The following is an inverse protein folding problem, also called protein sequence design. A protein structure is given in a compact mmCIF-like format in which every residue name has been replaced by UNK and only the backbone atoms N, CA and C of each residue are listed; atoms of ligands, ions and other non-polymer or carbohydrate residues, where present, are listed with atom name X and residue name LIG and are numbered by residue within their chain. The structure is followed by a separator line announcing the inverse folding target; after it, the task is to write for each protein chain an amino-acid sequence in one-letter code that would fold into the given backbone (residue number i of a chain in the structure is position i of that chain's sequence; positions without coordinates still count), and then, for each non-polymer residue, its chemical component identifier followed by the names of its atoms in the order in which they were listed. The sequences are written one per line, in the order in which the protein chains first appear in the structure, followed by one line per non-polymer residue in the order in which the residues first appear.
data_IF_531566178334
#
_entry.id   IF_531566178334
#
_cell.length_a   1.000
_cell.length_b   1.000
_cell.length_c   1.000
_cell.angle_alpha   90.00
_cell.angle_beta   90.00
_cell.angle_gamma   90.00
#
_symmetry.space_group_name_H-M   'P 1'
#
loop_
_entity.id
_entity.type
_entity.pdbx_description
1 polymer ?
#
# COMPACT_ATOMS: atom_id res chain seq x y z
N UNK A 1 2.60 16.48 16.41
CA UNK A 1 2.92 16.87 15.51
C UNK A 1 3.67 15.42 14.44
N UNK A 2 2.98 15.31 13.41
CA UNK A 2 3.17 13.93 12.69
C UNK A 2 4.65 14.00 11.39
N UNK A 3 4.78 13.08 11.17
CA UNK A 3 5.99 13.36 9.87
C UNK A 3 5.95 12.39 9.22
N UNK A 4 5.38 12.97 7.78
CA UNK A 4 5.49 12.47 6.54
C UNK A 4 6.97 12.62 5.74
N UNK A 5 7.21 12.23 4.51
CA UNK A 5 7.83 11.64 3.98
C UNK A 5 7.68 11.92 2.49
N UNK A 6 8.08 13.37 2.38
CA UNK A 6 7.56 14.09 0.64
C UNK A 6 8.27 14.04 -0.52
N UNK A 7 8.66 13.63 -1.36
CA UNK A 7 9.81 14.18 -2.27
C UNK A 7 9.86 15.37 -2.65
N UNK A 8 11.04 16.08 -2.68
CA UNK A 8 11.35 17.08 -2.85
C UNK A 8 11.71 17.61 -4.07
N UNK A 9 11.99 18.46 -4.91
CA UNK A 9 11.59 18.77 -6.93
C UNK A 9 13.06 17.73 -7.10
N UNK A 10 14.04 17.85 -6.45
CA UNK A 10 14.98 17.19 -7.29
C UNK A 10 15.39 15.43 -6.67
N UNK A 11 13.81 15.18 -6.02
CA UNK A 11 13.57 13.33 -6.15
C UNK A 11 14.04 12.87 -5.17
N UNK A 12 14.94 13.94 -4.08
CA UNK A 12 14.97 13.47 -2.61
C UNK A 12 13.94 13.36 -1.34
N UNK A 13 13.86 11.98 -1.36
CA UNK A 13 12.51 11.74 0.20
C UNK A 13 13.27 12.24 1.03
N UNK A 14 12.34 13.53 1.46
CA UNK A 14 12.37 14.83 2.70
C UNK A 14 11.40 14.29 4.08
N UNK A 15 11.66 14.01 5.07
CA UNK A 15 11.13 14.08 6.10
C UNK A 15 10.34 15.09 6.85
N UNK A 16 9.24 15.69 6.72
CA UNK A 16 8.62 16.72 6.71
C UNK A 16 7.92 16.64 8.15
N UNK A 17 7.92 17.58 8.96
CA UNK A 17 6.64 17.36 10.55
C UNK A 17 5.37 18.24 9.67
N UNK A 18 4.81 17.29 9.54
CA UNK A 18 3.20 18.17 9.41
C UNK A 18 2.53 18.01 10.42
N UNK A 19 0.88 18.88 10.44
CA UNK A 19 0.05 18.38 11.07
C UNK A 19 -0.74 17.56 11.16
N UNK A 20 -1.40 16.83 12.36
CA UNK A 20 -3.03 15.77 12.42
C UNK A 20 -3.71 15.89 10.76
N UNK A 21 -3.80 16.95 10.21
CA UNK A 21 -4.72 17.55 9.53
C UNK A 21 -3.88 16.92 7.81
N UNK A 22 -2.44 17.23 8.11
CA UNK A 22 -2.10 17.07 6.57
C UNK A 22 -1.40 15.33 6.98
N UNK A 23 -1.55 14.59 7.40
CA UNK A 23 -1.01 13.26 8.16
C UNK A 23 -2.33 12.10 7.75
N UNK A 24 -3.47 13.07 8.05
CA UNK A 24 -4.89 12.09 7.83
C UNK A 24 -5.08 12.09 6.14
N UNK A 25 -4.72 13.42 5.90
CA UNK A 25 -4.79 13.53 3.95
C UNK A 25 -3.89 12.54 3.12
N UNK A 26 -2.42 12.54 4.24
CA UNK A 26 -1.23 12.15 3.50
C UNK A 26 -1.91 10.18 3.54
N UNK A 27 -3.06 9.77 5.08
CA UNK A 27 -3.26 8.07 4.69
C UNK A 27 -4.77 8.66 3.73
N UNK A 28 -5.42 9.61 3.31
CA UNK A 28 -6.76 9.41 2.49
C UNK A 28 -5.70 9.35 1.25
N UNK A 29 -4.92 9.73 0.74
CA UNK A 29 -4.33 10.11 -0.50
C UNK A 29 -3.41 8.51 -0.69
N UNK A 30 -2.81 7.87 0.24
CA UNK A 30 -2.70 6.39 -0.04
C UNK A 30 -3.47 5.35 -0.80
N UNK A 31 -4.45 5.57 -0.06
CA UNK A 31 -5.42 4.76 -0.54
C UNK A 31 -6.03 5.05 -1.82
N UNK A 32 -6.38 6.77 -1.53
CA UNK A 32 -6.68 7.20 -3.26
C UNK A 32 -5.42 7.01 -4.20
N UNK A 33 -4.60 6.75 -3.86
CA UNK A 33 -3.05 5.89 -5.14
C UNK A 33 -3.28 4.71 -5.07
N UNK A 34 -3.31 4.00 -4.42
CA UNK A 34 -3.32 2.54 -4.64
C UNK A 34 -4.75 1.99 -5.10
N UNK A 35 -5.56 2.85 -4.98
CA UNK A 35 -6.63 2.43 -5.75
C UNK A 35 -6.88 3.08 -7.14
N UNK A 36 -6.30 3.85 -7.35
CA UNK A 36 -5.62 5.05 -9.44
C UNK A 36 -4.87 3.25 -9.34
N UNK A 37 -3.65 3.11 -9.13
CA UNK A 37 -2.66 2.38 -9.57
C UNK A 37 -3.24 1.01 -9.66
N UNK A 38 -4.36 0.65 -9.01
CA UNK A 38 -5.34 -0.54 -9.66
C UNK A 38 -5.86 -0.59 -11.08
N UNK A 39 -6.65 1.00 -10.40
CA UNK A 39 -7.48 0.80 -11.93
C UNK A 39 -6.72 1.48 -12.93
N UNK A 40 -5.94 1.88 -13.20
CA UNK A 40 -4.97 2.06 -14.19
C UNK A 40 -4.93 0.48 -15.08
N UNK A 41 -4.32 -0.45 -14.12
CA UNK A 41 -3.96 -1.68 -14.21
C UNK A 41 -4.93 -2.13 -14.87
N UNK A 42 -6.51 -2.29 -14.63
CA UNK A 42 -7.32 -2.69 -15.28
C UNK A 42 -7.89 -2.04 -16.52
N UNK A 43 -8.03 -0.26 -16.50
CA UNK A 43 -7.78 -0.03 -17.66
C UNK A 43 -6.96 -0.19 -18.61
N UNK A 44 -5.30 -0.71 -18.41
CA UNK A 44 -4.25 -0.55 -19.46
C UNK A 44 -5.06 -2.11 -20.34
N UNK A 45 -5.32 -3.02 -18.98
CA UNK A 45 -6.04 -4.66 -20.03
C UNK A 45 -6.66 -3.75 -20.49
N UNK A 46 -7.97 -3.44 -20.37
CA UNK A 46 -8.94 -2.95 -21.29
C UNK A 46 -8.65 -2.39 -22.71
N UNK A 47 -7.57 -1.74 -22.89
CA UNK A 47 -6.78 -0.74 -24.31
C UNK A 47 -6.45 -1.72 -25.08
N UNK A 48 -6.27 -2.86 -24.52
CA UNK A 48 -5.08 -4.29 -25.01
C UNK A 48 -6.15 -5.19 -25.91
N UNK A 49 -7.87 -5.10 -25.59
CA UNK A 49 -8.84 -5.19 -25.96
C UNK A 49 -9.17 -4.69 -27.34
N UNK A 50 -8.98 -3.67 -27.24
CA UNK A 50 -9.85 -2.45 -28.17
C UNK A 50 -8.91 -2.97 -29.31
N UNK A 51 -7.52 -3.40 -29.57
CA UNK A 51 -6.24 -3.64 -30.47
C UNK A 51 -6.57 -4.98 -31.20
N UNK A 52 -6.80 -5.98 -30.33
CA UNK A 52 -7.45 -7.00 -31.11
C UNK A 52 -8.71 -7.30 -30.54
N UNK A 53 -9.63 -7.75 -30.90
CA UNK A 53 -11.14 -8.57 -31.10
C UNK A 53 -11.26 -10.16 -30.59
N UNK A 54 -9.50 -10.90 -31.41
CA UNK A 54 -9.53 -12.25 -30.95
C UNK A 54 -9.38 -12.19 -29.77
N UNK A 55 -9.14 -11.93 -29.11
CA UNK A 55 -8.35 -11.67 -27.51
C UNK A 55 -9.76 -11.85 -26.39
N UNK A 56 -10.90 -11.40 -27.45
CA UNK A 56 -12.36 -11.41 -26.75
C UNK A 56 -12.26 -12.14 -25.87
N UNK A 57 -12.64 -13.87 -26.50
CA UNK A 57 -12.94 -15.11 -25.79
C UNK A 57 -12.10 -15.68 -24.81
N UNK A 58 -10.71 -15.58 -25.45
CA UNK A 58 -9.91 -15.44 -23.93
C UNK A 58 -9.88 -14.84 -22.99
N UNK A 59 -10.34 -13.36 -22.54
CA UNK A 59 -10.37 -12.96 -21.72
C UNK A 59 -11.85 -13.15 -21.19
N UNK A 60 -12.88 -13.07 -21.99
CA UNK A 60 -14.44 -13.39 -21.86
C UNK A 60 -14.02 -14.74 -20.35
N UNK A 61 -13.03 -15.97 -21.06
CA UNK A 61 -13.43 -16.79 -19.92
C UNK A 61 -12.24 -16.55 -18.46
N UNK A 62 -10.76 -15.66 -18.74
CA UNK A 62 -10.35 -14.88 -17.89
C UNK A 62 -11.36 -13.91 -16.80
N UNK A 63 -12.40 -13.14 -17.48
CA UNK A 63 -13.00 -12.53 -17.02
C UNK A 63 -13.93 -12.59 -15.81
N UNK A 64 -14.79 -14.16 -16.20
CA UNK A 64 -15.64 -14.94 -15.71
C UNK A 64 -14.99 -15.09 -14.41
N UNK A 65 -13.88 -16.15 -14.68
CA UNK A 65 -13.00 -16.36 -13.34
C UNK A 65 -12.46 -16.07 -12.73
N UNK A 66 -12.55 -14.33 -12.96
CA UNK A 66 -12.17 -13.29 -12.21
C UNK A 66 -12.78 -12.79 -11.97
N UNK A 67 -14.55 -13.41 -12.23
CA UNK A 67 -15.58 -12.11 -11.00
C UNK A 67 -15.63 -12.59 -9.26
N UNK A 68 -15.77 -14.04 -9.32
CA UNK A 68 -15.32 -14.39 -7.74
C UNK A 68 -13.91 -14.07 -7.47
N UNK A 69 -13.21 -14.82 -8.44
CA UNK A 69 -11.63 -13.84 -7.52
C UNK A 69 -11.14 -12.18 -7.83
N UNK A 70 -11.79 -12.05 -8.55
CA UNK A 70 -11.66 -10.61 -8.11
C UNK A 70 -12.53 -9.49 -7.41
N UNK A 71 -13.58 -10.12 -6.65
CA UNK A 71 -14.50 -9.86 -5.79
C UNK A 71 -13.56 -10.30 -3.93
N UNK A 72 -13.08 -11.87 -4.38
CA UNK A 72 -12.13 -12.10 -3.27
C UNK A 72 -10.81 -11.68 -3.20
N UNK A 73 -10.16 -10.60 -4.53
CA UNK A 73 -9.38 -9.94 -4.10
C UNK A 73 -9.58 -8.71 -3.22
N UNK A 74 -10.46 -8.03 -4.54
CA UNK A 74 -11.04 -6.41 -3.70
C UNK A 74 -11.49 -6.76 -2.14
N UNK A 75 -12.05 -7.97 -1.73
CA UNK A 75 -12.73 -8.18 -0.34
C UNK A 75 -11.64 -8.34 0.99
N UNK A 76 -10.20 -9.20 0.04
CA UNK A 76 -9.02 -9.52 0.84
C UNK A 76 -7.84 -8.13 1.27
N UNK A 77 -8.11 -7.68 -0.08
CA UNK A 77 -7.23 -5.78 0.24
C UNK A 77 -8.23 -5.02 1.49
N UNK A 78 -9.60 -4.87 1.17
CA UNK A 78 -10.54 -4.09 2.16
C UNK A 78 -9.87 -4.76 3.60
N UNK A 79 -9.74 -5.86 3.87
CA UNK A 79 -9.81 -6.53 4.85
C UNK A 79 -8.40 -6.35 5.27
N UNK A 80 -7.28 -5.70 4.36
CA UNK A 80 -6.03 -5.86 4.46
C UNK A 80 -6.14 -4.45 5.20
N UNK A 81 -6.39 -3.38 4.46
CA UNK A 81 -6.39 -1.92 4.85
C UNK A 81 -6.94 -1.74 6.40
N UNK A 82 -8.39 -2.64 6.37
CA UNK A 82 -8.99 -2.64 7.75
C UNK A 82 -7.32 -2.96 8.66
N UNK A 83 -6.85 -3.98 8.50
CA UNK A 83 -5.96 -4.82 10.01
C UNK A 83 -4.71 -3.39 9.48
N UNK A 84 -4.42 -3.16 8.81
CA UNK A 84 -3.30 -1.97 8.71
C UNK A 84 -3.80 -0.93 9.46
N UNK A 85 -5.02 -0.56 9.07
CA UNK A 85 -5.22 0.75 10.59
C UNK A 85 -5.45 0.47 11.63
N UNK A 86 -6.27 -0.72 11.95
CA UNK A 86 -5.79 -1.63 13.37
C UNK A 86 -4.90 -1.19 13.99
N UNK A 87 -3.64 -1.15 13.07
CA UNK A 87 -1.86 -1.18 14.07
C UNK A 87 -1.77 0.17 14.61
N UNK A 88 -0.97 0.19 16.04
CA UNK A 88 -0.42 0.91 16.15
C UNK A 88 0.07 2.05 15.22
N UNK A 89 0.22 3.65 15.93
CA UNK A 89 0.41 4.51 13.92
C UNK A 89 2.11 4.29 14.08
N UNK A 90 2.84 3.70 14.68
CA UNK A 90 4.97 3.73 14.57
C UNK A 90 4.62 2.31 13.71
N UNK A 91 3.85 1.71 13.94
CA UNK A 91 3.83 0.24 13.59
C UNK A 91 3.45 0.10 12.52
N UNK A 92 2.14 0.96 12.00
CA UNK A 92 1.65 1.44 10.76
C UNK A 92 2.85 2.43 9.94
N UNK A 93 2.99 3.03 10.22
CA UNK A 93 3.61 3.80 9.32
C UNK A 93 5.61 3.03 9.09
N UNK A 94 5.94 2.07 9.85
CA UNK A 94 7.25 1.17 9.12
C UNK A 94 6.48 -0.09 8.52
N UNK A 95 5.37 -0.02 8.14
CA UNK A 95 4.75 -1.14 7.01
C UNK A 95 4.51 -0.79 6.13
N UNK A 96 3.94 0.58 6.25
CA UNK A 96 3.70 0.97 4.96
C UNK A 96 5.08 1.43 4.28
N UNK A 97 5.89 2.78 4.96
CA UNK A 97 7.17 2.17 4.29
C UNK A 97 7.62 1.44 3.97
N UNK A 98 7.86 0.37 4.53
CA UNK A 98 9.00 -0.51 3.86
C UNK A 98 8.23 -1.49 2.62
N UNK A 99 6.83 -1.38 2.60
CA UNK A 99 6.01 -2.25 1.42
C UNK A 99 5.37 -1.66 0.56
N UNK A 100 5.29 -0.32 0.61
CA UNK A 100 4.33 1.11 -0.37
C UNK A 100 5.61 1.36 -0.53
N UNK A 101 6.72 2.03 -0.40
CA UNK A 101 7.60 3.13 -0.72
C UNK A 101 8.91 2.31 -0.47
N UNK A 102 9.05 1.03 -0.56
CA UNK A 102 10.21 0.36 -0.63
C UNK A 102 11.49 0.69 -0.17
N UNK A 103 11.40 1.12 1.70
CA UNK A 103 12.54 1.72 2.20
C UNK A 103 13.23 0.15 3.15
N UNK A 104 14.24 0.47 3.25
CA UNK A 104 15.19 -0.67 3.61
C UNK A 104 15.24 -0.42 5.53
N UNK A 105 15.19 -1.16 6.26
CA UNK A 105 15.27 -1.30 7.70
C UNK A 105 15.85 -0.06 8.05
N UNK A 106 17.03 0.00 7.06
CA UNK A 106 18.48 0.81 7.41
C UNK A 106 17.69 2.22 7.90
N UNK A 107 16.80 2.31 6.64
CA UNK A 107 16.84 4.38 5.86
C UNK A 107 15.49 4.38 6.88
N UNK A 108 14.60 3.32 7.51
CA UNK A 108 13.59 3.64 8.34
C UNK A 108 14.02 4.19 9.84
N UNK A 109 15.31 3.20 10.16
CA UNK A 109 15.87 3.60 11.20
C UNK A 109 16.90 5.00 12.03
N UNK A 110 17.51 4.90 10.64
CA UNK A 110 18.10 6.55 10.40
C UNK A 110 17.09 7.32 10.60
N UNK A 111 15.65 7.92 10.22
CA UNK A 111 14.56 8.68 9.82
C UNK A 111 14.10 8.75 11.33
N UNK A 112 13.65 7.53 12.14
CA UNK A 112 13.27 7.32 13.78
C UNK A 112 14.18 7.73 14.59
N UNK A 113 15.64 7.54 14.09
CA UNK A 113 16.76 7.11 15.05
C UNK A 113 16.82 6.46 16.14
N UNK A 114 16.10 5.20 15.57
CA UNK A 114 15.90 4.05 16.64
C UNK A 114 17.07 2.80 16.03
N UNK A 115 17.34 1.57 16.63
CA UNK A 115 18.93 0.88 16.44
C UNK A 115 17.83 -0.01 14.91
N UNK A 116 17.95 -0.63 13.71
CA UNK A 116 17.39 -1.23 13.10
C UNK A 116 17.15 -2.34 13.35
N UNK A 117 17.75 -3.22 14.39
CA UNK A 117 16.95 -4.41 15.07
C UNK A 117 15.71 -4.39 16.02
N UNK A 118 15.44 -2.65 16.20
CA UNK A 118 13.99 -2.49 16.96
C UNK A 118 12.83 -2.12 15.73
N UNK A 119 13.69 -2.05 14.80
CA UNK A 119 12.75 -1.95 13.34
C UNK A 119 12.28 -2.78 12.71
N UNK A 120 13.19 -4.14 13.02
CA UNK A 120 12.91 -4.96 12.56
C UNK A 120 11.88 -6.07 13.37
N UNK A 121 12.19 -5.85 14.61
CA UNK A 121 11.26 -6.44 15.65
C UNK A 121 9.87 -5.88 15.66
N UNK A 122 9.37 -4.52 15.06
CA UNK A 122 8.60 -4.00 15.57
C UNK A 122 7.49 -4.10 13.68
N UNK A 123 8.51 -4.39 12.81
CA UNK A 123 7.76 -5.39 11.62
C UNK A 123 7.25 -6.39 11.63
N UNK A 124 8.08 -7.38 12.44
CA UNK A 124 7.23 -8.60 12.43
C UNK A 124 5.88 -8.44 13.39
N UNK A 125 6.46 -7.67 14.96
CA UNK A 125 5.22 -7.59 15.03
C UNK A 125 3.94 -7.28 14.35
N UNK A 126 3.96 -5.92 13.49
CA UNK A 126 2.95 -5.55 12.74
C UNK A 126 2.59 -6.42 12.05
N UNK A 127 3.23 -7.47 11.34
CA UNK A 127 2.82 -8.86 10.38
C UNK A 127 2.14 -9.99 11.52
N UNK A 128 2.67 -9.98 12.64
CA UNK A 128 1.92 -10.90 12.95
C UNK A 128 0.10 -10.33 13.57
N UNK A 129 0.58 -9.13 13.59
CA UNK A 129 -0.74 -8.15 13.98
C UNK A 129 -1.93 -8.56 12.89
N UNK A 130 -1.52 -8.38 11.91
CA UNK A 130 -2.37 -8.03 10.55
C UNK A 130 -2.76 -9.59 10.56
N UNK A 131 -1.50 -10.42 10.55
CA UNK A 131 -2.00 -12.10 9.82
C UNK A 131 -3.30 -12.69 10.96
N UNK A 132 -3.06 -12.19 12.44
CA UNK A 132 -4.39 -12.05 13.67
C UNK A 132 -5.52 -11.59 12.91
N UNK A 133 -5.52 -10.76 12.37
CA UNK A 133 -6.49 -9.86 12.13
C UNK A 133 -7.31 -10.38 10.81
N UNK A 134 -6.44 -11.24 9.74
CA UNK A 134 -7.06 -11.57 8.83
C UNK A 134 -7.20 -13.63 8.61
N UNK A 135 -6.83 -13.82 9.67
CA UNK A 135 -7.43 -15.42 10.21
C UNK A 135 -8.51 -15.15 11.25
#
# INVERSE_FOLDING_TARGET
MYKIKVEDHDGKIIEVEVTHEIYKFDKENFWQEDWRKRKRKQENTLDSINEDPSLLNLLSKKLVESTEESYIKKFTIEKLHEAIEKLPEKQRRRIILRFFHNFTNKQIAEAEKITERAIECSIKKSLEMIKKFLL
#
